data_IF_705430108847
#
_entry.id   IF_705430108847
#
_cell.length_a   1.000
_cell.length_b   1.000
_cell.length_c   1.000
_cell.angle_alpha   90.00
_cell.angle_beta   90.00
_cell.angle_gamma   90.00
#
_symmetry.space_group_name_H-M   'P 1'
#
loop_
_entity.id
_entity.type
_entity.pdbx_description
1 polymer ?
#
# COMPACT_ATOMS: atom_id res chain seq x y z
N UNK A 1 -8.41 -16.63 34.33
CA UNK A 1 -9.52 -16.39 33.27
C UNK A 1 -9.24 -16.87 31.88
N UNK A 2 -8.47 -18.33 31.82
CA UNK A 2 -8.14 -18.74 30.58
C UNK A 2 -8.81 -18.91 29.03
N UNK A 3 -8.47 -18.21 28.02
CA UNK A 3 -8.82 -18.76 27.20
C UNK A 3 -7.59 -18.36 25.93
N UNK A 4 -7.01 -20.09 25.63
CA UNK A 4 -6.12 -20.01 24.57
C UNK A 4 -6.80 -20.37 23.37
N UNK A 5 -6.77 -19.61 22.34
CA UNK A 5 -6.87 -20.76 21.23
C UNK A 5 -5.74 -20.47 19.99
N UNK A 6 -5.18 -22.02 19.51
CA UNK A 6 -4.36 -21.76 19.29
C UNK A 6 -4.31 -22.32 17.50
N UNK A 7 -3.23 -21.68 16.38
CA UNK A 7 -3.59 -21.95 15.31
C UNK A 7 -2.88 -23.21 14.60
N UNK A 8 -3.75 -24.13 14.23
CA UNK A 8 -3.16 -25.62 13.73
C UNK A 8 -2.39 -24.91 12.60
N UNK A 9 -1.32 -25.21 12.12
CA UNK A 9 -1.01 -25.04 10.83
C UNK A 9 -0.76 -26.34 10.08
N UNK A 10 -2.02 -27.25 9.51
CA UNK A 10 -2.21 -28.11 8.74
C UNK A 10 -1.62 -28.19 7.25
N UNK A 11 -0.02 -28.51 7.07
CA UNK A 11 0.50 -29.12 6.11
C UNK A 11 0.41 -30.64 6.14
N UNK A 12 -0.41 -30.68 4.81
CA UNK A 12 -0.79 -32.06 4.50
C UNK A 12 0.41 -32.13 3.15
N UNK A 13 1.34 -33.09 3.69
CA UNK A 13 2.19 -33.50 2.46
C UNK A 13 1.79 -35.05 2.73
N UNK A 14 0.76 -35.54 1.33
CA UNK A 14 0.43 -37.06 1.44
C UNK A 14 0.64 -36.87 -0.44
N UNK A 15 1.90 -37.49 -0.85
CA UNK A 15 2.73 -38.87 -0.71
C UNK A 15 3.32 -39.48 -1.46
N UNK A 16 4.23 -39.98 -1.04
CA UNK A 16 5.37 -40.95 -1.82
C UNK A 16 4.87 -42.23 -2.52
N UNK A 17 5.45 -42.86 -2.81
CA UNK A 17 5.15 -44.43 -3.52
C UNK A 17 5.62 -44.59 -4.86
N UNK A 18 6.94 -44.70 -5.60
CA UNK A 18 7.26 -46.28 -5.82
C UNK A 18 6.83 -46.85 -7.38
N UNK A 19 7.52 -46.80 -8.38
CA UNK A 19 7.90 -47.31 -9.21
C UNK A 19 6.89 -48.28 -10.50
N UNK A 20 7.68 -48.63 -11.47
CA UNK A 20 7.32 -49.42 -12.73
C UNK A 20 6.42 -49.21 -13.49
N UNK A 21 6.93 -48.78 -14.74
CA UNK A 21 5.54 -48.95 -15.42
C UNK A 21 5.86 -48.08 -17.13
N UNK A 22 7.07 -48.77 -18.06
CA UNK A 22 7.48 -48.08 -19.18
C UNK A 22 5.81 -48.12 -19.79
N UNK A 23 5.74 -46.66 -20.87
CA UNK A 23 4.84 -46.82 -21.57
C UNK A 23 5.43 -45.28 -22.31
N UNK A 24 5.91 -44.78 -23.04
CA UNK A 24 6.36 -43.57 -23.91
C UNK A 24 5.66 -43.13 -24.16
N UNK A 25 4.66 -41.83 -23.71
CA UNK A 25 4.03 -40.64 -24.01
C UNK A 25 5.06 -39.22 -23.82
N UNK A 26 4.75 -38.88 -25.24
CA UNK A 26 5.85 -37.23 -25.10
C UNK A 26 5.49 -36.29 -24.44
N UNK A 27 6.40 -35.24 -24.26
CA UNK A 27 5.83 -34.31 -23.19
C UNK A 27 4.33 -33.93 -23.34
N UNK A 28 3.04 -33.98 -22.60
CA UNK A 28 2.06 -33.21 -22.49
C UNK A 28 2.48 -31.80 -22.56
N UNK A 29 2.57 -31.00 -22.54
CA UNK A 29 2.75 -29.46 -22.56
C UNK A 29 1.65 -29.47 -21.42
N UNK A 30 1.51 -29.28 -20.35
CA UNK A 30 0.53 -28.56 -19.68
C UNK A 30 0.52 -27.07 -19.91
N UNK A 31 -0.59 -27.28 -20.86
CA UNK A 31 -0.99 -25.50 -20.65
C UNK A 31 -1.64 -25.00 -19.64
N UNK A 32 -0.52 -24.08 -19.24
CA UNK A 32 -0.92 -22.98 -17.84
C UNK A 32 -2.43 -23.41 -17.53
N UNK A 33 -2.78 -24.03 -16.18
CA UNK A 33 -4.33 -23.40 -16.02
C UNK A 33 -4.07 -22.11 -15.56
N UNK A 34 -5.19 -21.00 -16.48
CA UNK A 34 -5.69 -20.31 -16.07
C UNK A 34 -5.90 -20.00 -14.83
N UNK A 35 -5.32 -20.16 -13.58
CA UNK A 35 -6.39 -20.12 -12.57
C UNK A 35 -7.08 -19.47 -12.39
N UNK A 36 -8.02 -19.01 -11.55
CA UNK A 36 -9.05 -18.83 -11.39
C UNK A 36 -8.93 -17.06 -11.23
N UNK A 37 -9.06 -15.96 -11.96
CA UNK A 37 -9.01 -14.63 -12.26
C UNK A 37 -9.41 -14.13 -10.59
N UNK A 38 -8.86 -13.78 -9.89
CA UNK A 38 -8.96 -13.39 -8.56
C UNK A 38 -10.46 -12.75 -8.06
N UNK A 39 -11.16 -12.93 -7.51
CA UNK A 39 -12.50 -13.11 -7.53
C UNK A 39 -12.03 -11.26 -6.85
N UNK A 40 -12.95 -10.38 -7.76
CA UNK A 40 -12.96 -9.07 -7.27
C UNK A 40 -13.35 -8.90 -5.98
N UNK A 41 -12.74 -7.82 -4.93
CA UNK A 41 -13.21 -7.68 -3.34
C UNK A 41 -14.36 -7.31 -3.63
N UNK A 42 -14.94 -7.86 -1.90
CA UNK A 42 -16.03 -7.68 -1.68
C UNK A 42 -16.78 -6.04 -1.11
N UNK A 43 -17.67 -5.44 -1.13
CA UNK A 43 -17.89 -4.00 -0.36
C UNK A 43 -17.51 -3.90 1.20
N UNK A 44 -17.66 -5.36 1.43
CA UNK A 44 -16.95 -4.92 3.08
C UNK A 44 -15.57 -5.05 3.34
N UNK A 45 -15.01 -5.62 2.27
CA UNK A 45 -13.25 -5.73 2.36
C UNK A 45 -12.54 -4.20 1.65
N UNK A 46 -13.76 -3.80 0.88
CA UNK A 46 -13.29 -2.32 0.14
C UNK A 46 -13.10 -1.65 1.32
N UNK A 47 -14.41 -1.30 1.96
CA UNK A 47 -14.98 -0.37 3.65
C UNK A 47 -13.89 -0.96 4.19
N UNK A 48 -13.07 -1.77 4.57
CA UNK A 48 -12.22 -1.91 5.77
C UNK A 48 -10.96 -1.65 5.50
N UNK A 49 -10.72 -2.00 3.66
CA UNK A 49 -9.04 -1.28 3.26
C UNK A 49 -9.51 0.20 3.57
N UNK A 50 -10.36 0.97 3.32
CA UNK A 50 -10.47 2.11 3.04
C UNK A 50 -10.49 2.96 4.22
N UNK A 51 -10.93 2.28 5.53
CA UNK A 51 -10.67 2.31 7.01
C UNK A 51 -9.44 2.36 7.28
N UNK A 52 -8.99 1.33 7.10
CA UNK A 52 -7.17 0.98 7.31
C UNK A 52 -6.49 2.11 6.68
N UNK A 53 -6.67 2.20 6.12
CA UNK A 53 -5.75 3.75 5.05
C UNK A 53 -6.10 4.66 5.18
N UNK A 54 -7.25 4.94 5.75
CA UNK A 54 -7.54 6.40 6.00
C UNK A 54 -7.38 6.96 7.74
N UNK A 55 -7.33 5.82 8.26
CA UNK A 55 -6.45 5.77 9.76
C UNK A 55 -5.14 6.08 10.00
N UNK A 56 -4.63 4.79 8.99
CA UNK A 56 -3.32 5.34 8.86
C UNK A 56 -2.49 6.43 7.98
N UNK A 57 -3.27 7.59 7.33
CA UNK A 57 -3.38 8.12 7.56
C UNK A 57 -2.90 9.76 7.69
N UNK A 58 -4.24 9.32 8.82
CA UNK A 58 -4.70 10.09 9.96
C UNK A 58 -3.63 10.09 11.07
N UNK A 59 -3.04 9.27 11.98
CA UNK A 59 -2.09 8.88 12.29
C UNK A 59 -0.71 9.32 12.26
N UNK A 60 -0.30 9.37 10.65
CA UNK A 60 1.27 9.60 10.16
C UNK A 60 1.20 10.72 10.08
N UNK A 61 -0.04 11.52 9.61
CA UNK A 61 0.35 13.21 9.64
C UNK A 61 -0.12 13.86 10.48
N UNK A 62 -0.35 13.28 11.74
CA UNK A 62 -0.41 13.53 12.98
C UNK A 62 0.77 14.17 13.85
N UNK A 63 1.89 12.90 13.19
CA UNK A 63 2.91 12.71 13.89
C UNK A 63 3.83 13.10 13.26
N UNK A 64 3.81 14.01 12.04
CA UNK A 64 4.50 15.21 11.32
C UNK A 64 4.85 16.10 12.15
N UNK A 65 6.23 16.51 12.64
CA UNK A 65 6.69 17.64 13.13
C UNK A 65 5.96 19.03 12.64
N UNK A 66 5.61 19.94 13.01
CA UNK A 66 4.93 20.94 12.50
C UNK A 66 5.42 22.07 13.06
N UNK A 67 6.14 23.35 12.59
CA UNK A 67 6.54 22.87 10.73
C UNK A 67 7.86 21.85 11.11
N UNK A 68 7.76 21.24 10.09
CA UNK A 68 8.78 20.31 9.69
C UNK A 68 10.14 21.32 9.04
N UNK A 69 11.03 20.92 9.16
CA UNK A 69 12.21 21.97 8.76
C UNK A 69 13.43 20.91 8.07
N UNK A 70 13.21 20.15 7.86
CA UNK A 70 14.01 19.40 6.86
C UNK A 70 13.47 18.03 6.58
N UNK A 71 14.19 17.72 5.02
CA UNK A 71 13.39 16.53 4.27
C UNK A 71 13.54 15.44 5.58
N UNK A 72 14.67 14.87 6.41
CA UNK A 72 14.26 13.86 7.02
C UNK A 72 13.09 13.76 8.29
N UNK A 73 12.42 14.89 8.43
CA UNK A 73 11.10 14.73 9.06
C UNK A 73 10.13 14.77 8.80
N UNK A 74 9.82 14.40 7.16
CA UNK A 74 9.32 13.90 6.77
C UNK A 74 9.52 12.32 6.11
N UNK A 75 10.50 11.77 6.24
CA UNK A 75 11.21 10.57 5.35
C UNK A 75 10.62 9.67 6.08
N UNK A 76 10.15 9.30 7.40
CA UNK A 76 9.35 8.19 8.43
C UNK A 76 7.31 8.53 7.78
N UNK A 77 7.10 9.48 7.64
CA UNK A 77 5.95 9.56 7.41
C UNK A 77 5.85 9.21 5.77
N UNK A 78 6.52 9.26 4.73
CA UNK A 78 6.38 9.09 3.52
C UNK A 78 6.29 7.12 3.36
N UNK A 79 7.17 7.16 4.08
CA UNK A 79 7.72 5.21 3.88
C UNK A 79 6.32 4.69 4.88
N UNK A 80 6.12 5.47 5.98
CA UNK A 80 4.69 4.33 6.14
C UNK A 80 3.58 4.68 5.53
N UNK A 81 3.28 5.68 4.51
CA UNK A 81 2.26 5.87 3.61
C UNK A 81 2.04 4.99 2.99
N UNK A 82 3.40 5.13 2.27
CA UNK A 82 3.97 4.07 1.11
C UNK A 82 3.45 2.03 1.52
N UNK A 83 3.92 1.91 2.35
CA UNK A 83 3.46 0.69 3.53
C UNK A 83 1.96 0.69 3.42
N UNK A 84 1.21 1.78 4.26
CA UNK A 84 -0.08 1.17 4.39
C UNK A 84 -0.71 1.33 2.97
N UNK A 85 -0.39 1.83 1.99
CA UNK A 85 -1.08 1.72 0.67
C UNK A 85 -0.69 0.40 -0.17
N UNK A 86 0.66 0.05 0.19
CA UNK A 86 0.69 -1.81 0.00
C UNK A 86 0.34 -2.45 0.30
N UNK A 87 -0.31 -2.40 2.42
CA UNK A 87 -1.07 -3.18 2.84
C UNK A 87 -2.73 -3.24 2.41
N UNK A 88 -3.16 -2.41 1.82
CA UNK A 88 -4.23 -1.92 1.42
C UNK A 88 -4.90 -1.49 0.02
N UNK A 89 -4.19 -2.79 -1.14
CA UNK A 89 -4.47 -2.88 -2.26
C UNK A 89 -5.81 -3.37 -3.21
N UNK A 90 -6.57 -2.81 -2.16
CA UNK A 90 -8.85 -3.12 -2.34
C UNK A 90 -9.38 -1.92 -1.71
N UNK A 91 -8.66 -0.99 -1.26
CA UNK A 91 -8.81 0.31 -0.88
C UNK A 91 -9.41 0.84 -2.29
N UNK A 92 -10.65 1.62 -1.90
CA UNK A 92 -11.24 2.47 -2.98
C UNK A 92 -10.63 3.55 -3.55
N UNK A 93 -10.83 3.72 -5.10
CA UNK A 93 -9.43 4.30 -5.66
C UNK A 93 -10.05 5.83 -5.67
N UNK A 94 -10.73 6.31 -4.95
CA UNK A 94 -10.38 7.64 -4.40
C UNK A 94 -9.74 7.82 -3.74
N UNK A 95 -9.42 6.88 -2.27
CA UNK A 95 -8.93 7.05 -1.21
C UNK A 95 -7.32 6.71 -1.78
N UNK A 96 -7.36 5.53 -2.18
CA UNK A 96 -6.10 5.34 -2.49
C UNK A 96 -5.05 6.28 -3.41
N UNK A 97 -6.03 6.74 -4.59
CA UNK A 97 -5.64 7.96 -5.14
C UNK A 97 -5.03 9.55 -3.86
N UNK A 98 -5.87 9.97 -3.85
CA UNK A 98 -5.71 11.28 -2.51
C UNK A 98 -4.56 10.80 -1.77
N UNK A 99 -4.37 9.99 -0.78
CA UNK A 99 -3.02 9.17 -0.23
C UNK A 99 -1.92 9.36 -1.24
N UNK A 100 -1.80 8.49 -1.99
CA UNK A 100 -1.30 8.66 -3.06
C UNK A 100 -0.69 9.75 -3.62
N UNK A 101 -1.33 10.93 -4.05
CA UNK A 101 -0.87 12.30 -4.34
C UNK A 101 -0.67 13.22 -3.31
N UNK A 102 -1.02 12.90 -1.48
CA UNK A 102 -0.20 13.32 -0.27
C UNK A 102 0.70 13.43 -0.20
N UNK A 103 0.88 11.47 -0.19
CA UNK A 103 2.49 10.72 -0.10
C UNK A 103 3.58 11.47 -1.36
N UNK A 104 2.85 11.72 -2.69
CA UNK A 104 3.81 12.41 -3.83
C UNK A 104 4.08 13.63 -3.49
N UNK A 105 3.01 14.95 -2.45
CA UNK A 105 3.28 15.86 -2.18
C UNK A 105 4.78 15.68 -1.33
N UNK A 106 4.73 14.95 -0.64
CA UNK A 106 5.42 14.70 0.90
C UNK A 106 6.66 15.01 0.60
N UNK A 107 6.61 13.84 -1.01
CA UNK A 107 8.18 13.44 -1.55
C UNK A 107 8.74 14.74 -2.05
N UNK A 108 7.81 15.41 -3.22
CA UNK A 108 8.52 16.63 -3.54
C UNK A 108 8.99 17.65 -2.45
N UNK A 109 8.08 17.94 -1.04
CA UNK A 109 8.52 18.72 -0.42
C UNK A 109 9.77 17.98 0.27
N UNK A 110 10.36 17.24 0.80
CA UNK A 110 11.68 16.07 0.88
C UNK A 110 12.67 17.01 -0.53
N UNK A 111 12.51 16.76 -1.38
CA UNK A 111 12.91 17.21 -2.04
C UNK A 111 13.68 18.77 -2.37
N UNK A 112 13.23 19.23 -1.77
CA UNK A 112 12.62 20.66 -1.75
C UNK A 112 13.73 21.39 -0.88
N UNK A 113 12.86 20.64 0.30
CA UNK A 113 14.21 20.82 1.58
C UNK A 113 15.96 20.50 1.46
N UNK A 114 16.03 18.71 0.84
CA UNK A 114 17.28 18.74 0.56
C UNK A 114 17.83 19.46 -0.63
N UNK A 115 17.14 20.72 -1.09
CA UNK A 115 17.88 21.25 -2.56
C UNK A 115 17.96 20.37 -3.72
N UNK A 116 17.32 19.35 -4.03
CA UNK A 116 17.50 18.35 -4.73
C UNK A 116 18.21 18.83 -6.17
N UNK A 117 18.61 18.87 -7.05
CA UNK A 117 19.04 19.36 -8.44
C UNK A 117 18.51 18.18 -9.45
N UNK A 118 17.90 18.72 -10.29
CA UNK A 118 18.05 17.83 -11.63
C UNK A 118 19.23 17.77 -12.41
N UNK A 119 19.60 16.29 -11.84
CA UNK A 119 20.91 15.81 -12.59
C UNK A 119 21.47 14.62 -13.02
N UNK A 120 21.87 13.95 -14.21
CA UNK A 120 21.72 12.74 -14.52
C UNK A 120 19.90 12.04 -14.72
N UNK A 121 19.87 10.87 -13.84
CA UNK A 121 18.43 10.27 -14.20
C UNK A 121 17.56 11.04 -12.98
N UNK A 122 17.96 12.37 -12.08
CA UNK A 122 16.98 12.67 -10.71
C UNK A 122 16.29 13.84 -11.53
N UNK A 123 15.34 13.39 -11.81
CA UNK A 123 13.84 14.34 -11.66
C UNK A 123 12.96 15.29 -10.67
N UNK A 124 14.07 15.72 -9.77
CA UNK A 124 12.58 15.99 -8.76
C UNK A 124 11.27 16.56 -8.63
N UNK A 125 10.00 16.21 -8.32
CA UNK A 125 9.03 17.11 -8.48
C UNK A 125 9.11 18.75 -7.55
N UNK A 126 8.08 19.30 -8.38
CA UNK A 126 8.42 20.37 -7.82
C UNK A 126 7.44 20.33 -6.83
N UNK A 127 7.69 21.06 -5.66
CA UNK A 127 6.84 21.49 -4.13
C UNK A 127 6.13 22.64 -4.92
N UNK A 128 4.82 23.11 -3.88
CA UNK A 128 4.21 24.32 -4.02
C UNK A 128 3.41 23.84 -2.78
N UNK A 129 2.67 25.04 -2.22
CA UNK A 129 2.25 25.13 -0.92
C UNK A 129 0.49 24.98 -1.55
N UNK A 130 0.27 25.20 -2.73
CA UNK A 130 -1.17 25.26 -3.01
C UNK A 130 -1.24 23.90 -3.25
N UNK A 131 -0.24 23.06 -3.91
CA UNK A 131 -0.31 21.26 -4.29
C UNK A 131 -0.18 20.70 -2.97
N UNK A 132 -0.01 21.10 -1.98
CA UNK A 132 0.22 20.45 -0.85
C UNK A 132 -1.29 20.71 -0.27
N UNK A 133 -2.14 22.18 -0.02
CA UNK A 133 -3.51 22.30 0.16
C UNK A 133 -4.60 21.35 -0.32
N UNK A 134 -4.11 21.30 -1.81
CA UNK A 134 -5.43 20.61 -2.46
C UNK A 134 -5.06 19.27 -2.17
N UNK A 135 -3.83 18.45 -1.70
CA UNK A 135 -3.85 17.17 -1.86
C UNK A 135 -4.28 16.84 0.00
N UNK A 136 -4.13 17.75 0.58
CA UNK A 136 -4.67 17.76 2.31
C UNK A 136 -6.11 18.03 2.21
N UNK A 137 -6.63 19.25 1.24
CA UNK A 137 -7.98 18.97 1.40
C UNK A 137 -8.86 17.60 0.64
N UNK A 138 -7.97 17.20 -0.60
CA UNK A 138 -8.83 16.06 -1.06
C UNK A 138 -8.48 14.81 -0.29
N UNK A 139 -7.65 14.59 0.88
CA UNK A 139 -7.55 13.64 1.72
C UNK A 139 -8.28 13.42 2.67
N UNK A 140 -8.53 14.69 3.22
CA UNK A 140 -9.38 15.20 4.38
C UNK A 140 -10.85 14.61 3.87
N UNK A 141 -11.18 14.84 2.93
CA UNK A 141 -12.99 14.88 2.43
C UNK A 141 -13.11 13.45 1.88
N UNK A 142 -12.20 12.71 1.29
CA UNK A 142 -12.41 11.23 0.86
C UNK A 142 -12.46 10.25 2.21
N UNK A 143 -11.18 11.02 2.88
CA UNK A 143 -11.49 10.10 4.35
C UNK A 143 -12.67 10.58 5.58
N UNK A 144 -13.11 11.29 5.58
CA UNK A 144 -14.27 12.54 5.91
C UNK A 144 -13.57 12.62 7.40
N UNK A 145 -12.16 13.08 7.55
CA UNK A 145 -11.50 13.60 8.90
C UNK A 145 -11.93 15.02 8.88
N UNK A 146 -12.81 15.87 7.99
CA UNK A 146 -13.27 17.15 8.40
C UNK A 146 -14.58 16.53 9.18
N UNK A 147 -15.56 15.55 9.30
CA UNK A 147 -16.92 15.24 9.76
C UNK A 147 -16.75 14.91 11.60
N UNK A 148 -17.05 15.40 12.15
CA UNK A 148 -17.82 15.54 13.62
C UNK A 148 -18.13 14.26 14.46
#
# INVERSE_FOLDING_TARGET
MALVAGVALGAVFSGGGDDSGASTAGPIASEPANGPAGASPSASEVHAQDVSLCTSYAIINTAIPTPDTRGSDLLPAVAALQIALAENPNASAPVRVAVTDMTSVYQARIAAHGEVRKRGLAEPPLYTVEAHKAASAEVWAVCGLDEE
#
